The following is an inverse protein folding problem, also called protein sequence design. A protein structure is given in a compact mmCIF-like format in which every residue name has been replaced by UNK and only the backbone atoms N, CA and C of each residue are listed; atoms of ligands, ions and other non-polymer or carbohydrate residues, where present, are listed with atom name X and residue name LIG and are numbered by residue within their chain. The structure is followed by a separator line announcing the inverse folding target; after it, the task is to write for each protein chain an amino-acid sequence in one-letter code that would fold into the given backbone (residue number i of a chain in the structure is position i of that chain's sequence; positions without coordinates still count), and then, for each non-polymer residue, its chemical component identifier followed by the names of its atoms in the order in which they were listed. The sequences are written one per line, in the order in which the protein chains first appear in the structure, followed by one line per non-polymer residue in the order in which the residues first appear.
data_IF_332844360870
#
_entry.id   IF_332844360870
#
_cell.length_a   1.000
_cell.length_b   1.000
_cell.length_c   1.000
_cell.angle_alpha   90.00
_cell.angle_beta   90.00
_cell.angle_gamma   90.00
#
_symmetry.space_group_name_H-M   'P 1'
#
loop_
_entity.id
_entity.type
_entity.pdbx_description
1 polymer ?
#
# COMPACT_ATOMS: atom_id res chain seq x y z
N UNK A 1 -6.21 17.67 -8.64
CA UNK A 1 -7.10 16.34 -8.58
C UNK A 1 -6.77 16.07 -7.39
N UNK A 2 -6.93 15.13 -6.38
CA UNK A 2 -6.99 13.94 -5.58
C UNK A 2 -6.93 12.93 -6.02
N UNK A 3 -6.08 11.51 -5.64
CA UNK A 3 -5.63 10.63 -6.01
C UNK A 3 -6.85 9.57 -5.19
N UNK A 4 -7.75 8.81 -5.48
CA UNK A 4 -8.89 8.19 -4.71
C UNK A 4 -7.99 6.56 -4.19
N UNK A 5 -7.61 6.98 -3.02
CA UNK A 5 -6.57 4.95 -2.51
C UNK A 5 -7.69 4.60 -1.84
N UNK A 6 -7.44 3.46 -2.10
CA UNK A 6 -8.37 2.44 -1.27
C UNK A 6 -7.05 1.31 -0.97
N UNK A 7 -7.01 0.62 0.15
CA UNK A 7 -5.92 -0.33 0.82
C UNK A 7 -6.88 -1.14 1.64
N UNK A 8 -6.89 -2.65 1.21
CA UNK A 8 -7.54 -3.79 1.10
C UNK A 8 -6.92 -4.50 1.96
N UNK A 9 -7.51 -5.76 2.97
CA UNK A 9 -7.03 -7.30 3.23
C UNK A 9 -8.18 -7.77 2.93
N UNK A 10 -7.79 -9.29 3.00
CA UNK A 10 -8.64 -10.50 2.38
C UNK A 10 -10.09 -10.18 3.40
N UNK A 11 -9.95 -9.49 4.59
CA UNK A 11 -10.64 -9.80 5.63
C UNK A 11 -11.37 -8.30 6.31
N UNK A 12 -10.69 -6.80 5.44
CA UNK A 12 -11.77 -5.68 5.90
C UNK A 12 -11.00 -4.59 4.97
N UNK A 13 -11.37 -3.59 4.39
CA UNK A 13 -11.08 -2.21 3.78
C UNK A 13 -10.02 -1.87 5.30
N UNK A 14 -8.78 -1.59 4.81
CA UNK A 14 -7.74 -0.87 5.51
C UNK A 14 -7.87 0.39 5.77
N UNK A 15 -8.13 1.06 5.03
CA UNK A 15 -7.81 2.99 4.47
C UNK A 15 -8.53 3.19 2.96
N UNK A 16 -9.42 4.02 3.32
CA UNK A 16 -9.68 4.56 1.67
C UNK A 16 -9.73 6.26 2.41
N UNK A 17 -9.23 6.78 1.44
CA UNK A 17 -9.18 8.35 1.64
C UNK A 17 -8.11 8.63 0.22
N UNK A 18 -8.69 10.07 -0.03
CA UNK A 18 -7.81 11.44 -1.14
C UNK A 18 -6.27 11.61 -0.97
N UNK A 19 -5.40 11.44 -1.87
CA UNK A 19 -4.20 11.44 -1.52
C UNK A 19 -3.18 12.34 -2.22
N UNK A 20 -1.87 12.47 -2.06
CA UNK A 20 -1.13 13.18 -3.20
C UNK A 20 -0.45 12.12 -4.31
N UNK A 21 -0.02 11.35 -3.67
CA UNK A 21 0.44 10.18 -4.08
C UNK A 21 0.37 8.77 -3.50
N UNK A 22 0.82 8.08 -4.04
CA UNK A 22 1.34 6.67 -3.73
C UNK A 22 2.26 6.12 -3.87
N UNK A 23 3.35 5.36 -3.47
CA UNK A 23 4.33 4.82 -3.94
C UNK A 23 4.34 3.19 -3.28
N UNK A 24 4.77 2.42 -4.12
CA UNK A 24 3.99 1.14 -4.15
C UNK A 24 5.07 0.47 -4.75
N UNK A 25 5.50 -0.94 -3.86
CA UNK A 25 6.94 -2.06 -4.68
C UNK A 25 6.41 -2.91 -5.48
N UNK A 26 6.71 -2.64 -6.72
CA UNK A 26 6.43 -3.25 -7.87
C UNK A 26 7.02 -4.65 -8.24
N UNK A 27 7.02 -5.41 -9.10
CA UNK A 27 8.08 -6.66 -9.18
C UNK A 27 9.07 -6.51 -10.15
N UNK A 28 8.94 -5.48 -10.61
CA UNK A 28 9.64 -4.49 -11.57
C UNK A 28 10.77 -3.30 -10.76
N UNK A 29 10.00 -2.92 -9.47
CA UNK A 29 10.71 -1.58 -9.21
C UNK A 29 9.55 -0.77 -8.57
N UNK A 30 10.05 -0.11 -8.07
CA UNK A 30 9.14 1.25 -7.51
C UNK A 30 8.17 1.70 -7.90
N UNK A 31 7.19 1.99 -8.00
CA UNK A 31 5.95 2.43 -8.77
C UNK A 31 5.47 3.76 -7.75
N UNK A 32 5.38 4.78 -8.37
CA UNK A 32 5.15 6.47 -7.58
C UNK A 32 3.45 6.66 -8.78
N UNK A 33 2.35 6.48 -8.11
CA UNK A 33 1.15 6.90 -8.27
C UNK A 33 1.18 8.32 -7.89
N UNK A 34 0.39 9.03 -9.34
CA UNK A 34 -0.02 10.63 -9.18
C UNK A 34 -1.15 10.83 -9.87
N UNK A 35 -1.96 11.44 -9.20
CA UNK A 35 -3.43 12.26 -9.63
C UNK A 35 -3.25 12.00 -11.41
N UNK A 36 -4.52 11.61 -11.97
CA UNK A 36 -4.72 11.18 -13.29
C UNK A 36 -3.95 10.17 -14.04
N UNK A 37 -3.04 9.46 -13.46
CA UNK A 37 -2.45 7.95 -13.99
C UNK A 37 -3.52 7.13 -14.39
N UNK A 38 -3.18 6.32 -15.72
CA UNK A 38 -4.46 5.20 -16.03
C UNK A 38 -4.47 4.33 -15.05
N UNK A 39 -5.80 3.71 -15.10
CA UNK A 39 -5.75 2.41 -14.66
C UNK A 39 -4.63 1.22 -15.27
N UNK A 40 -4.32 0.85 -14.02
CA UNK A 40 -2.91 -0.22 -13.78
C UNK A 40 -3.40 -1.38 -12.79
N UNK A 41 -2.80 -2.54 -13.62
CA UNK A 41 -3.05 -3.76 -12.62
C UNK A 41 -1.90 -4.51 -12.52
N UNK A 42 -0.98 -4.79 -11.54
CA UNK A 42 0.38 -4.90 -11.09
C UNK A 42 0.25 -5.86 -10.25
N UNK A 43 1.50 -6.68 -10.20
CA UNK A 43 2.12 -7.52 -9.12
C UNK A 43 3.09 -6.37 -8.18
N UNK A 44 2.67 -7.14 -6.74
CA UNK A 44 3.09 -6.15 -5.71
C UNK A 44 4.44 -7.33 -5.51
N UNK A 45 5.95 -6.37 -4.90
CA UNK A 45 6.88 -7.51 -4.21
C UNK A 45 6.32 -6.91 -2.83
N UNK A 46 7.01 -7.95 -1.90
CA UNK A 46 6.83 -7.69 -0.85
C UNK A 46 7.91 -6.29 0.39
N UNK A 47 7.20 -5.07 0.64
CA UNK A 47 8.01 -3.75 0.89
C UNK A 47 6.64 -2.78 1.49
N UNK A 48 7.10 -2.35 1.65
CA UNK A 48 6.70 -0.44 2.30
C UNK A 48 5.73 -0.13 1.50
N UNK A 49 4.82 0.26 1.57
CA UNK A 49 3.75 1.09 0.50
C UNK A 49 3.95 2.47 1.27
N UNK A 50 4.48 4.07 0.59
CA UNK A 50 4.39 4.99 1.37
C UNK A 50 3.45 5.90 0.51
N UNK A 51 2.58 6.12 1.70
CA UNK A 51 1.49 7.78 0.88
C UNK A 51 1.83 8.76 0.97
N UNK A 52 1.96 9.53 0.49
CA UNK A 52 2.36 11.02 0.45
C UNK A 52 0.99 11.97 0.36
N UNK A 53 0.70 12.75 1.64
CA UNK A 53 0.27 14.18 1.56
C UNK A 53 0.79 15.40 1.56
N UNK A 54 0.78 16.66 1.25
CA UNK A 54 1.28 17.72 1.25
C UNK A 54 3.03 17.50 1.33
N UNK A 55 3.30 16.55 0.13
CA UNK A 55 4.46 16.06 0.48
C UNK A 55 5.54 15.63 1.56
N UNK A 56 4.59 14.90 2.43
CA UNK A 56 5.11 14.52 3.16
C UNK A 56 4.66 13.16 3.43
N UNK A 57 5.62 11.85 4.05
CA UNK A 57 4.78 10.37 4.75
C UNK A 57 3.87 10.75 5.52
N UNK A 58 2.69 10.28 5.21
CA UNK A 58 1.59 10.27 6.22
C UNK A 58 1.38 8.81 6.71
N UNK A 59 1.47 7.90 6.12
CA UNK A 59 1.05 6.57 6.52
C UNK A 59 2.23 5.40 5.30
N UNK A 60 2.11 4.78 6.38
CA UNK A 60 3.17 3.88 6.17
C UNK A 60 2.51 2.08 5.98
N UNK A 61 2.56 1.39 4.93
CA UNK A 61 1.78 0.27 5.16
C UNK A 61 2.95 -1.13 4.45
N UNK A 62 2.88 -1.74 5.38
CA UNK A 62 4.02 -3.32 4.83
C UNK A 62 3.12 -4.08 3.93
N UNK A 63 2.97 -4.53 2.75
CA UNK A 63 2.59 -5.24 2.13
C UNK A 63 3.30 -6.61 2.14
N UNK A 64 2.77 -7.51 2.87
CA UNK A 64 3.40 -9.24 2.96
C UNK A 64 2.95 -9.60 1.02
N UNK A 65 4.11 -10.65 0.65
CA UNK A 65 3.43 -10.95 -0.70
C UNK A 65 3.62 -12.74 -0.39
N UNK A 66 3.32 -12.96 0.56
CA UNK A 66 3.06 -14.27 1.15
C UNK A 66 1.70 -14.79 1.10
N UNK A 67 1.22 -14.93 0.02
CA UNK A 67 -0.34 -15.83 0.01
C UNK A 67 0.12 -17.78 -0.46
N UNK A 68 0.07 -17.92 0.65
CA UNK A 68 -0.02 -19.30 0.94
C UNK A 68 -1.64 -19.90 1.35
N UNK A 69 -1.81 -20.96 0.31
CA UNK A 69 -3.31 -21.70 0.84
C UNK A 69 -2.76 -22.83 1.27
N UNK A 70 -2.63 -23.19 2.34
CA UNK A 70 -2.80 -24.69 2.61
C UNK A 70 -1.96 -24.55 4.01
N UNK A 71 -3.35 -25.09 4.89
CA UNK A 71 -3.15 -25.01 6.37
C UNK A 71 -2.92 -24.16 7.48
N UNK A 72 -3.56 -23.59 7.98
CA UNK A 72 -3.09 -22.72 9.22
C UNK A 72 -2.76 -21.19 8.91
N UNK A 73 -3.81 -20.67 8.63
CA UNK A 73 -4.18 -19.14 8.87
C UNK A 73 -3.32 -18.31 7.93
N UNK A 74 -3.67 -18.01 6.70
CA UNK A 74 -3.27 -16.83 5.93
C UNK A 74 -3.49 -15.36 6.37
N UNK A 75 -2.64 -14.49 7.27
CA UNK A 75 -3.27 -13.13 7.29
C UNK A 75 -2.60 -12.03 6.74
N UNK A 76 -3.00 -11.59 5.59
CA UNK A 76 -2.69 -9.95 5.02
C UNK A 76 -2.97 -9.25 5.86
N UNK A 77 -2.17 -9.37 7.36
CA UNK A 77 -1.88 -7.87 7.88
C UNK A 77 -1.12 -6.54 7.06
N UNK A 78 -1.59 -5.66 6.75
CA UNK A 78 -1.15 -4.27 6.84
C UNK A 78 -0.97 -3.96 8.08
N UNK A 79 0.22 -4.63 8.67
CA UNK A 79 0.45 -4.42 10.31
C UNK A 79 1.19 -3.47 10.50
N UNK A 80 0.72 -2.32 11.34
CA UNK A 80 0.95 -1.60 12.42
C UNK A 80 1.77 0.19 11.32
N UNK A 81 0.82 1.10 11.48
CA UNK A 81 1.97 2.34 11.63
C UNK A 81 2.73 2.68 12.73
N UNK A 82 4.34 1.94 11.53
CA UNK A 82 5.76 2.52 12.29
C UNK A 82 5.79 3.66 12.36
N UNK A 83 5.72 4.61 13.71
CA UNK A 83 6.12 5.59 13.80
C UNK A 83 7.63 5.60 13.98
N UNK A 84 8.54 6.10 13.36
CA UNK A 84 9.84 6.04 13.78
C UNK A 84 10.12 6.69 14.87
N UNK A 85 11.11 6.30 16.02
CA UNK A 85 11.90 6.70 16.61
C UNK A 85 12.68 7.84 16.42
N UNK A 86 12.28 9.19 17.38
CA UNK A 86 12.99 10.75 16.68
C UNK A 86 14.65 10.54 17.06
#
# INVERSE_FOLDING_TARGET
MPLALEIISPERLLLAREVDMVVVPGTEGDLGILPGHSKLVTSLRGGLVDIYEAGKITDRFFCHRRFRRGDGRPLLGAGGRDHPPG
#
